data_IF_181350010379
#
_entry.id   IF_181350010379
#
_cell.length_a   1.000
_cell.length_b   1.000
_cell.length_c   1.000
_cell.angle_alpha   90.00
_cell.angle_beta   90.00
_cell.angle_gamma   90.00
#
_symmetry.space_group_name_H-M   'P 1'
#
loop_
_entity.id
_entity.type
_entity.pdbx_description
1 polymer ?
#
# COMPACT_ATOMS: atom_id res chain seq x y z
N UNK A 1 17.18 -25.49 13.37
CA UNK A 1 15.53 -26.20 12.64
C UNK A 1 14.76 -25.67 14.30
N UNK A 2 14.09 -24.24 14.10
CA UNK A 2 13.87 -23.53 15.35
C UNK A 2 12.43 -23.55 15.33
N UNK A 3 11.53 -23.53 15.88
CA UNK A 3 9.93 -23.37 16.24
C UNK A 3 9.95 -21.90 16.00
N UNK A 4 9.67 -20.70 15.19
CA UNK A 4 9.40 -19.55 15.68
C UNK A 4 7.86 -19.75 15.93
N UNK A 5 7.57 -19.65 17.09
CA UNK A 5 6.55 -19.28 18.32
C UNK A 5 5.98 -17.71 17.93
N UNK A 6 5.22 -17.86 16.83
CA UNK A 6 5.04 -16.41 16.49
C UNK A 6 3.57 -16.14 17.36
N UNK A 7 2.70 -16.92 18.03
CA UNK A 7 1.64 -17.04 19.07
C UNK A 7 1.32 -16.41 20.51
N UNK A 8 2.28 -15.61 20.93
CA UNK A 8 2.15 -15.41 22.18
C UNK A 8 1.88 -13.82 22.65
N UNK A 9 1.59 -12.95 21.41
CA UNK A 9 1.67 -11.76 21.43
C UNK A 9 0.20 -11.70 20.93
N UNK A 10 -0.21 -12.46 20.10
CA UNK A 10 -1.45 -12.42 19.55
C UNK A 10 -2.92 -12.78 20.92
N UNK A 11 -3.56 -11.62 21.37
CA UNK A 11 -4.54 -12.54 22.34
C UNK A 11 -5.46 -13.74 21.51
N UNK A 12 -5.27 -14.67 22.05
CA UNK A 12 -6.30 -16.34 21.33
C UNK A 12 -7.04 -15.37 20.70
N UNK A 13 -7.64 -15.76 19.71
CA UNK A 13 -8.49 -15.29 18.86
C UNK A 13 -9.23 -15.87 18.71
N UNK A 14 -10.23 -16.44 19.53
CA UNK A 14 -10.67 -17.95 19.93
C UNK A 14 -12.08 -17.20 18.87
N UNK A 15 -12.70 -18.37 18.62
CA UNK A 15 -13.83 -18.39 17.63
C UNK A 15 -14.80 -17.44 18.15
N UNK A 16 -14.96 -17.52 19.44
CA UNK A 16 -15.70 -16.49 20.06
C UNK A 16 -15.61 -14.92 20.12
N UNK A 17 -14.02 -14.35 20.29
CA UNK A 17 -13.88 -13.09 19.83
C UNK A 17 -13.95 -12.44 18.30
N UNK A 18 -13.82 -13.43 17.58
CA UNK A 18 -13.83 -13.20 16.52
C UNK A 18 -15.55 -12.77 16.31
N UNK A 19 -16.22 -13.92 16.32
CA UNK A 19 -17.52 -13.44 16.81
C UNK A 19 -18.21 -11.92 17.68
N UNK A 20 -17.98 -11.93 18.78
CA UNK A 20 -17.93 -10.50 19.37
C UNK A 20 -17.69 -9.63 18.96
N UNK A 21 -16.16 -9.35 18.08
CA UNK A 21 -16.01 -8.81 17.23
C UNK A 21 -16.67 -8.00 15.83
N UNK A 22 -17.44 -9.27 15.69
CA UNK A 22 -18.18 -9.67 14.31
C UNK A 22 -19.55 -8.77 15.11
N UNK A 23 -20.05 -8.95 16.28
CA UNK A 23 -21.56 -8.68 17.01
C UNK A 23 -21.82 -7.18 17.53
N UNK A 24 -20.53 -6.54 18.19
CA UNK A 24 -19.76 -5.15 18.46
C UNK A 24 -19.79 -4.58 17.25
N UNK A 25 -18.50 -4.81 16.66
CA UNK A 25 -17.81 -3.71 15.44
C UNK A 25 -19.12 -4.29 13.82
N UNK A 26 -19.74 -5.33 13.71
CA UNK A 26 -20.47 -5.30 12.29
C UNK A 26 -21.48 -4.70 12.44
N UNK A 27 -22.24 -4.12 13.03
CA UNK A 27 -23.18 -3.01 12.67
C UNK A 27 -22.73 -1.35 12.41
N UNK A 28 -21.18 -1.13 12.36
CA UNK A 28 -20.33 -0.05 11.83
C UNK A 28 -19.75 -0.58 10.99
N UNK A 29 -18.92 -1.37 10.86
CA UNK A 29 -18.43 -1.59 9.88
C UNK A 29 -18.96 -2.33 8.74
N UNK A 30 -20.12 -3.16 7.96
CA UNK A 30 -20.92 -3.39 7.69
C UNK A 30 -21.35 -2.64 6.88
N UNK A 31 -22.06 -1.44 6.95
CA UNK A 31 -22.33 -0.43 6.38
C UNK A 31 -21.10 0.23 5.82
N UNK A 32 -20.30 0.65 6.29
CA UNK A 32 -18.64 1.23 5.63
C UNK A 32 -18.25 0.33 5.06
N UNK A 33 -18.25 -1.07 5.31
CA UNK A 33 -17.64 -1.66 3.90
C UNK A 33 -18.53 -1.76 2.46
N UNK A 34 -19.22 -1.87 2.76
CA UNK A 34 -20.65 -1.76 1.79
C UNK A 34 -20.77 -0.54 1.28
N UNK A 35 -20.86 0.74 2.00
CA UNK A 35 -20.66 1.93 1.02
C UNK A 35 -19.47 2.08 0.56
N UNK A 36 -17.86 1.17 1.45
CA UNK A 36 -16.75 1.36 0.18
C UNK A 36 -16.87 0.39 -1.18
N UNK A 37 -17.14 -0.97 -0.60
CA UNK A 37 -17.82 -1.72 -2.08
C UNK A 37 -18.52 -0.91 -2.97
N UNK A 38 -19.96 -0.18 -2.60
CA UNK A 38 -20.60 0.58 -3.68
C UNK A 38 -19.73 1.60 -4.28
N UNK A 39 -18.48 2.09 -3.60
CA UNK A 39 -17.95 3.62 -4.05
C UNK A 39 -17.44 3.24 -5.15
N UNK A 40 -16.26 1.82 -5.00
CA UNK A 40 -15.58 0.86 -6.20
C UNK A 40 -16.54 0.84 -7.26
N UNK A 41 -17.54 -0.20 -6.96
CA UNK A 41 -18.45 -0.42 -8.09
C UNK A 41 -18.96 0.93 -8.71
N UNK A 42 -19.44 2.13 -8.04
CA UNK A 42 -19.67 3.24 -8.82
C UNK A 42 -19.03 4.02 -9.56
N UNK A 43 -17.63 4.16 -9.14
CA UNK A 43 -16.46 4.76 -9.88
C UNK A 43 -16.33 3.94 -11.00
N UNK A 44 -16.66 2.75 -11.40
CA UNK A 44 -16.04 1.90 -12.72
C UNK A 44 -17.25 2.29 -13.91
N UNK A 45 -18.47 3.07 -13.10
CA UNK A 45 -19.75 3.01 -14.20
C UNK A 45 -20.12 4.71 -14.54
N UNK A 46 -18.95 5.20 -14.42
CA UNK A 46 -18.84 6.76 -14.56
C UNK A 46 -18.99 6.94 -16.03
N UNK A 47 -19.02 7.71 -16.98
CA UNK A 47 -19.00 8.32 -18.26
C UNK A 47 -17.06 8.41 -18.29
N UNK A 48 -16.17 9.16 -17.83
CA UNK A 48 -14.96 9.25 -17.23
C UNK A 48 -14.18 8.12 -16.83
N UNK A 49 -14.69 7.32 -16.62
CA UNK A 49 -14.08 6.00 -15.12
C UNK A 49 -13.57 4.51 -16.17
N UNK A 50 -12.85 4.95 -17.03
CA UNK A 50 -11.95 4.34 -17.86
C UNK A 50 -10.85 3.70 -16.83
N UNK A 51 -10.54 2.46 -16.87
CA UNK A 51 -9.38 1.83 -16.35
C UNK A 51 -8.17 2.49 -17.23
N UNK A 52 -7.39 3.31 -16.23
CA UNK A 52 -6.31 3.49 -17.14
C UNK A 52 -5.25 3.35 -16.55
N UNK A 53 -3.46 3.18 -17.49
CA UNK A 53 -2.80 1.92 -16.51
C UNK A 53 -2.06 3.43 -15.81
N UNK A 54 -1.38 2.59 -14.99
CA UNK A 54 -0.82 3.95 -14.02
C UNK A 54 -0.25 4.99 -14.42
N UNK A 55 -0.06 6.39 -14.31
CA UNK A 55 1.39 7.37 -15.15
C UNK A 55 2.67 6.51 -14.19
N UNK A 56 3.24 6.95 -15.21
CA UNK A 56 4.70 6.70 -15.32
C UNK A 56 5.91 7.11 -13.79
N UNK A 57 5.20 8.14 -13.58
CA UNK A 57 5.73 8.53 -12.01
C UNK A 57 5.16 7.68 -11.25
N UNK A 58 4.11 7.75 -10.61
CA UNK A 58 3.19 6.91 -9.99
C UNK A 58 3.62 5.48 -10.01
N UNK A 59 3.30 5.23 -11.08
CA UNK A 59 4.93 3.67 -11.31
C UNK A 59 6.13 3.36 -10.59
N UNK A 60 6.63 4.64 -10.40
CA UNK A 60 8.26 4.55 -9.88
C UNK A 60 8.20 4.71 -8.31
N UNK A 61 7.13 5.43 -8.16
CA UNK A 61 6.66 4.95 -6.38
C UNK A 61 6.13 4.04 -6.31
N UNK A 62 5.49 3.23 -6.80
CA UNK A 62 4.89 1.63 -6.43
C UNK A 62 6.39 0.98 -6.43
N UNK A 63 7.25 1.02 -7.24
CA UNK A 63 8.06 -0.01 -7.15
C UNK A 63 8.94 0.47 -5.98
N UNK A 64 9.38 1.91 -5.58
CA UNK A 64 9.66 1.78 -4.07
C UNK A 64 9.28 1.91 -3.04
N UNK A 65 8.00 1.62 -3.00
CA UNK A 65 7.23 1.00 -1.67
C UNK A 65 7.50 -0.33 -1.59
N UNK A 66 7.18 -0.90 -3.07
CA UNK A 66 7.28 -2.46 -3.30
C UNK A 66 8.69 -2.73 -2.74
N UNK A 67 9.67 -2.23 -3.17
CA UNK A 67 10.92 -2.92 -2.84
C UNK A 67 11.36 -2.11 -1.67
N UNK A 68 10.87 -1.35 -0.50
CA UNK A 68 10.45 -0.57 0.81
C UNK A 68 9.98 -1.50 1.70
N UNK A 69 8.98 -2.71 1.04
CA UNK A 69 8.14 -3.71 1.73
C UNK A 69 9.17 -4.98 1.50
N UNK A 70 9.88 -5.17 0.75
CA UNK A 70 11.04 -6.39 0.93
C UNK A 70 12.10 -6.05 1.33
N UNK A 71 12.69 -4.86 1.41
CA UNK A 71 13.68 -4.54 2.34
C UNK A 71 12.87 -5.05 3.95
N UNK A 72 12.38 -4.45 4.19
CA UNK A 72 11.70 -4.81 5.68
C UNK A 72 11.51 -5.88 5.72
N UNK A 73 10.60 -6.79 4.84
CA UNK A 73 10.76 -8.21 5.26
C UNK A 73 11.94 -8.82 5.22
N UNK A 74 13.14 -8.22 4.51
CA UNK A 74 14.41 -8.78 4.64
C UNK A 74 14.87 -8.91 5.73
N UNK A 75 14.64 -7.36 6.44
CA UNK A 75 15.49 -7.28 7.52
C UNK A 75 14.54 -8.14 8.82
N UNK A 76 13.32 -8.67 8.56
CA UNK A 76 12.98 -9.29 9.00
C UNK A 76 13.60 -11.33 9.61
N UNK A 77 14.61 -11.26 8.75
CA UNK A 77 15.08 -12.42 8.95
C UNK A 77 16.60 -12.13 10.11
N UNK A 78 16.59 -13.59 10.93
CA UNK A 78 17.32 -13.78 11.81
C UNK A 78 18.78 -13.52 11.11
N UNK A 79 18.88 -13.38 10.40
CA UNK A 79 20.51 -12.83 9.51
C UNK A 79 20.79 -11.72 9.90
N UNK A 80 19.72 -10.73 9.99
CA UNK A 80 19.76 -9.17 10.04
C UNK A 80 19.77 -9.12 11.22
N UNK A 81 19.30 -9.56 12.36
CA UNK A 81 19.35 -9.34 13.57
C UNK A 81 20.29 -9.33 14.68
N UNK A 82 20.70 -8.41 15.20
CA UNK A 82 21.93 -8.79 16.37
C UNK A 82 21.74 -10.53 17.10
N UNK A 83 23.09 -11.37 16.64
CA UNK A 83 23.47 -12.40 17.96
C UNK A 83 22.48 -12.25 19.73
N UNK A 84 21.84 -13.10 19.73
CA UNK A 84 21.34 -13.04 20.94
C UNK A 84 22.55 -14.22 21.76
N UNK A 85 23.51 -13.80 22.93
CA UNK A 85 24.28 -14.26 23.75
C UNK A 85 23.30 -15.56 24.35
N UNK A 86 22.62 -15.50 24.93
CA UNK A 86 21.77 -16.16 26.15
C UNK A 86 21.13 -17.19 25.15
N UNK A 87 20.59 -16.58 23.84
CA UNK A 87 19.92 -18.10 22.98
C UNK A 87 20.73 -18.92 22.48
N UNK A 88 21.76 -18.23 21.89
CA UNK A 88 23.01 -19.31 21.64
C UNK A 88 23.72 -19.48 22.35
N UNK A 89 23.86 -19.55 23.44
CA UNK A 89 24.59 -20.96 24.21
C UNK A 89 23.46 -21.14 24.95
N UNK A 90 22.23 -21.09 25.10
CA UNK A 90 21.36 -21.72 25.59
C UNK A 90 20.94 -21.23 27.30
N UNK A 91 21.31 -20.70 27.96
CA UNK A 91 22.13 -19.88 29.08
C UNK A 91 20.54 -19.17 29.56
N UNK A 92 20.43 -19.80 30.57
CA UNK A 92 19.31 -18.46 31.95
C UNK A 92 19.82 -17.22 31.60
N UNK A 93 19.34 -16.29 32.09
CA UNK A 93 19.80 -14.90 32.17
C UNK A 93 20.29 -14.95 33.55
N UNK A 94 19.61 -16.01 34.54
CA UNK A 94 20.32 -16.06 35.80
C UNK A 94 21.66 -15.81 35.70
N UNK A 95 22.35 -16.89 34.81
CA UNK A 95 23.28 -17.23 35.00
C UNK A 95 24.49 -16.81 35.34
N UNK A 96 25.48 -17.65 36.22
CA UNK A 96 26.44 -16.69 36.74
C UNK A 96 27.69 -16.74 35.61
N UNK A 97 28.24 -15.63 35.84
CA UNK A 97 28.94 -14.84 34.43
C UNK A 97 30.39 -15.47 33.96
N UNK A 98 31.15 -16.30 34.68
CA UNK A 98 31.87 -17.18 34.26
C UNK A 98 31.71 -18.47 33.50
N UNK A 99 30.56 -18.77 33.59
CA UNK A 99 29.80 -20.08 33.26
C UNK A 99 29.39 -19.66 32.09
N UNK A 100 29.00 -18.53 32.31
CA UNK A 100 28.25 -17.93 30.63
C UNK A 100 29.68 -17.42 29.59
N UNK A 101 30.84 -17.14 30.31
CA UNK A 101 31.80 -17.26 29.09
C UNK A 101 32.36 -18.37 29.18
N UNK A 102 32.24 -19.63 29.96
CA UNK A 102 32.81 -20.45 29.71
C UNK A 102 32.26 -21.49 27.83
N UNK A 103 30.77 -21.17 28.49
CA UNK A 103 30.10 -21.89 27.11
C UNK A 103 29.98 -20.78 25.75
N UNK A 104 30.01 -19.49 26.28
CA UNK A 104 30.69 -18.86 25.08
C UNK A 104 31.74 -19.22 24.47
N UNK A 105 32.83 -19.09 24.87
CA UNK A 105 34.23 -19.51 24.38
C UNK A 105 34.22 -20.77 23.98
N UNK A 106 33.15 -21.94 24.67
CA UNK A 106 33.17 -23.11 23.97
C UNK A 106 32.38 -23.16 22.43
N UNK A 107 31.44 -22.36 22.51
CA UNK A 107 30.66 -21.96 21.31
C UNK A 107 31.21 -21.45 19.88
N UNK A 108 32.38 -20.64 20.18
CA UNK A 108 33.34 -19.70 19.43
C UNK A 108 34.48 -20.28 19.47
N UNK A 109 35.23 -21.61 19.62
CA UNK A 109 36.17 -22.00 19.63
C UNK A 109 37.53 -21.42 20.29
N UNK A 110 36.74 -20.80 21.23
CA UNK A 110 38.14 -19.99 21.69
C UNK A 110 37.98 -18.22 21.12
N UNK A 111 37.64 -17.70 20.03
CA UNK A 111 38.10 -17.05 19.57
C UNK A 111 36.16 -15.56 19.94
N UNK A 112 36.90 -14.70 21.03
CA UNK A 112 35.73 -13.64 21.42
C UNK A 112 35.30 -12.40 20.51
N UNK A 113 34.19 -12.05 20.15
CA UNK A 113 34.19 -11.04 19.45
C UNK A 113 34.36 -10.06 20.20
N UNK A 114 34.95 -8.81 19.98
CA UNK A 114 34.97 -7.19 21.18
C UNK A 114 33.52 -7.04 21.40
N UNK A 115 32.33 -7.03 20.76
CA UNK A 115 31.44 -7.27 21.62
C UNK A 115 30.88 -7.74 22.79
N UNK A 116 31.15 -9.33 22.49
CA UNK A 116 31.05 -10.13 23.34
C UNK A 116 32.00 -9.64 24.83
N UNK A 117 33.19 -10.08 24.18
CA UNK A 117 34.08 -9.56 25.32
C UNK A 117 33.65 -8.14 26.24
N UNK A 118 33.26 -7.24 25.93
CA UNK A 118 32.97 -5.97 26.66
C UNK A 118 31.34 -6.14 26.93
N UNK A 119 30.36 -7.05 26.81
CA UNK A 119 29.33 -8.16 27.51
C UNK A 119 30.23 -8.46 28.51
N UNK A 120 30.81 -9.51 28.37
CA UNK A 120 31.26 -10.13 29.78
C UNK A 120 32.05 -9.12 30.90
N UNK A 121 32.88 -8.17 30.37
CA UNK A 121 33.54 -7.23 31.37
C UNK A 121 32.20 -6.08 31.90
N UNK A 122 31.03 -5.71 31.18
CA UNK A 122 30.20 -5.29 32.09
C UNK A 122 29.24 -6.13 33.04
N UNK A 123 28.97 -7.14 32.65
CA UNK A 123 28.50 -7.91 33.44
C UNK A 123 29.58 -8.68 34.40
N UNK A 124 30.83 -8.38 34.82
CA UNK A 124 31.94 -8.77 36.14
C UNK A 124 32.29 -7.32 36.43
N UNK A 125 32.12 -6.08 35.54
CA UNK A 125 32.53 -4.92 36.33
C UNK A 125 31.38 -4.12 37.49
N UNK A 126 30.24 -4.75 37.51
CA UNK A 126 29.23 -4.42 38.36
C UNK A 126 29.11 -5.46 39.41
N UNK A 127 30.09 -5.81 39.93
CA UNK A 127 29.91 -7.05 40.92
C UNK A 127 29.44 -6.71 42.53
N UNK A 128 29.01 -5.44 42.57
CA UNK A 128 29.00 -5.14 44.20
C UNK A 128 27.73 -5.06 44.67
N UNK A 129 26.72 -4.95 43.29
CA UNK A 129 25.33 -5.34 43.74
C UNK A 129 24.90 -6.22 43.91
N UNK A 130 23.78 -7.18 45.11
CA UNK A 130 23.36 -8.36 44.51
C UNK A 130 22.16 -7.96 43.91
N UNK A 131 22.29 -9.58 43.04
CA UNK A 131 21.96 -9.13 41.73
C UNK A 131 21.96 -8.97 40.41
N UNK A 132 23.04 -7.74 40.47
CA UNK A 132 23.70 -6.99 38.88
C UNK A 132 23.79 -7.59 37.85
N UNK A 133 24.53 -9.15 37.20
CA UNK A 133 24.56 -9.91 36.55
C UNK A 133 23.28 -10.30 35.79
N UNK A 134 22.23 -10.38 37.09
CA UNK A 134 20.75 -10.92 36.19
C UNK A 134 20.00 -9.15 35.91
N UNK A 135 20.05 -8.51 36.49
CA UNK A 135 19.42 -7.36 36.31
C UNK A 135 19.64 -6.63 35.03
N UNK A 136 21.59 -6.88 34.34
CA UNK A 136 21.97 -6.56 33.21
C UNK A 136 21.46 -7.43 32.01
N UNK A 137 21.49 -8.39 32.43
CA UNK A 137 20.58 -9.50 31.53
C UNK A 137 19.70 -9.71 31.28
N UNK A 138 18.30 -8.84 32.05
CA UNK A 138 17.13 -8.65 31.94
C UNK A 138 16.93 -7.11 30.55
N UNK A 139 17.64 -6.06 31.51
CA UNK A 139 18.16 -4.85 30.44
C UNK A 139 18.37 -5.57 29.14
N UNK A 140 19.69 -5.78 28.78
CA UNK A 140 19.59 -6.95 27.43
C UNK A 140 18.24 -7.26 26.96
N UNK A 141 17.86 -8.15 27.52
CA UNK A 141 16.60 -8.66 26.93
C UNK A 141 15.71 -7.49 26.49
N UNK A 142 15.60 -6.68 27.17
CA UNK A 142 14.17 -4.79 27.31
C UNK A 142 15.07 -4.19 26.02
N UNK A 143 16.57 -4.04 25.70
CA UNK A 143 16.97 -2.62 25.11
C UNK A 143 18.06 -3.20 23.95
N UNK A 144 18.60 -4.54 24.38
CA UNK A 144 19.53 -5.16 23.31
C UNK A 144 20.76 -4.75 23.54
N UNK A 145 21.61 -5.58 22.47
CA UNK A 145 22.97 -5.56 23.11
C UNK A 145 23.79 -3.45 22.95
N UNK A 146 23.43 -2.97 21.38
CA UNK A 146 23.94 -1.80 21.87
C UNK A 146 24.06 -0.97 22.63
N UNK A 147 22.53 -0.87 23.24
CA UNK A 147 22.24 0.32 24.65
C UNK A 147 23.05 -0.56 25.68
N UNK A 148 22.94 -1.39 25.89
CA UNK A 148 23.58 -2.19 27.11
C UNK A 148 24.97 -1.92 27.35
N UNK A 149 25.97 -1.93 26.16
CA UNK A 149 26.90 -1.78 25.74
C UNK A 149 27.77 -0.81 25.71
N UNK A 150 27.15 0.25 24.68
CA UNK A 150 27.67 1.24 24.47
C UNK A 150 27.02 3.27 24.96
N UNK A 151 26.20 2.65 25.69
CA UNK A 151 25.35 3.59 26.77
C UNK A 151 26.74 4.25 27.68
N UNK A 152 27.28 5.82 27.70
CA UNK A 152 27.92 5.88 28.92
C UNK A 152 27.51 6.34 30.01
N UNK A 153 26.15 6.64 30.22
CA UNK A 153 25.77 6.89 31.35
C UNK A 153 24.16 5.96 32.00
N UNK A 154 24.19 5.12 31.42
CA UNK A 154 23.02 4.40 31.49
C UNK A 154 23.38 3.60 32.84
N UNK A 155 22.46 3.52 34.18
CA UNK A 155 23.01 2.98 35.27
C UNK A 155 21.33 2.05 35.58
N UNK A 156 21.71 0.63 36.33
CA UNK A 156 21.04 -0.08 36.46
C UNK A 156 19.93 0.38 37.55
N UNK A 157 20.45 1.72 38.00
CA UNK A 157 19.52 1.79 39.86
C UNK A 157 18.76 2.70 38.36
N UNK A 158 18.82 3.75 37.46
CA UNK A 158 17.94 4.69 36.82
C UNK A 158 17.25 3.19 35.49
N UNK A 159 16.93 2.67 35.42
CA UNK A 159 16.42 1.50 33.98
C UNK A 159 15.87 2.94 32.98
N UNK A 160 15.48 3.94 33.46
CA UNK A 160 15.05 4.94 32.37
C UNK A 160 16.24 5.07 31.41
N UNK A 161 17.38 5.65 32.17
CA UNK A 161 18.90 5.93 31.28
C UNK A 161 18.57 5.14 30.11
N UNK A 162 18.39 3.72 30.22
CA UNK A 162 18.38 2.83 29.05
C UNK A 162 17.22 3.66 27.76
N UNK A 163 16.13 3.86 28.38
CA UNK A 163 14.95 4.54 26.98
C UNK A 163 15.55 5.46 26.82
N UNK A 164 16.39 6.73 27.35
CA UNK A 164 16.86 7.56 26.49
C UNK A 164 17.48 7.45 25.75
N UNK A 165 18.61 6.54 25.99
CA UNK A 165 19.63 6.20 25.40
C UNK A 165 19.06 5.71 23.94
N UNK A 166 17.98 4.79 23.93
CA UNK A 166 17.35 3.74 23.30
C UNK A 166 16.64 4.50 21.79
N UNK A 167 15.97 5.68 22.30
CA UNK A 167 15.14 6.92 22.33
C UNK A 167 15.51 7.22 20.22
N UNK A 168 16.72 7.61 20.70
CA UNK A 168 17.18 8.49 19.27
C UNK A 168 17.16 7.17 18.21
N UNK A 169 17.64 5.75 18.48
CA UNK A 169 17.89 5.02 17.69
C UNK A 169 16.44 4.23 16.82
N UNK A 170 15.50 4.43 17.98
CA UNK A 170 13.94 4.16 17.54
C UNK A 170 13.78 4.76 16.59
N UNK A 171 13.06 6.28 17.31
CA UNK A 171 12.94 7.40 16.44
C UNK A 171 13.50 7.71 14.98
N UNK A 172 15.10 7.36 15.09
CA UNK A 172 15.60 7.17 13.82
C UNK A 172 14.89 6.78 12.70
N UNK A 173 14.59 5.44 13.07
CA UNK A 173 13.94 4.48 11.97
C UNK A 173 12.55 5.05 11.78
N UNK A 174 11.65 5.28 12.91
CA UNK A 174 10.54 6.06 12.30
C UNK A 174 10.49 7.23 11.43
N UNK A 175 11.72 8.22 11.80
CA UNK A 175 11.46 9.59 10.57
C UNK A 175 12.16 8.79 9.41
N UNK A 176 12.78 7.81 9.36
CA UNK A 176 13.46 7.67 7.78
C UNK A 176 11.57 7.23 7.43
N UNK A 177 11.20 6.59 7.56
CA UNK A 177 9.75 5.39 7.11
C UNK A 177 8.77 7.13 6.79
N UNK A 178 8.94 7.69 8.04
CA UNK A 178 7.90 8.95 8.00
C UNK A 178 8.15 10.11 6.60
N UNK A 179 9.63 10.03 6.71
CA UNK A 179 10.11 10.50 5.41
C UNK A 179 10.05 10.00 3.75
N UNK A 180 10.11 8.91 4.30
CA UNK A 180 10.08 8.07 3.01
C UNK A 180 8.74 7.98 2.47
N UNK A 181 7.65 7.85 3.05
CA UNK A 181 5.96 8.23 2.85
C UNK A 181 5.89 9.86 2.57
N UNK A 182 6.50 10.68 3.15
CA UNK A 182 5.98 12.16 2.23
C UNK A 182 6.75 12.52 1.42
N UNK A 183 7.75 11.69 0.97
CA UNK A 183 8.54 11.97 -0.13
C UNK A 183 7.56 11.53 -1.43
N UNK A 184 7.46 10.28 -0.61
CA UNK A 184 6.51 9.53 -2.40
C UNK A 184 5.11 9.95 -2.46
N UNK A 185 4.43 10.60 -1.41
CA UNK A 185 3.00 11.38 -1.34
C UNK A 185 3.03 12.95 -1.70
N UNK A 186 4.28 13.35 -1.92
CA UNK A 186 4.54 14.30 -2.10
C UNK A 186 3.93 14.89 -3.52
N UNK A 187 3.13 16.00 -3.54
CA UNK A 187 3.04 16.55 -5.42
C UNK A 187 4.20 17.01 -6.10
N UNK A 188 5.54 16.71 -6.18
CA UNK A 188 6.53 16.80 -6.54
C UNK A 188 6.29 15.29 -7.20
N UNK A 189 6.34 14.15 -6.69
CA UNK A 189 7.17 12.85 -6.89
C UNK A 189 5.89 12.35 -7.30
N UNK A 190 4.48 11.84 -6.82
CA UNK A 190 3.70 11.09 -6.85
C UNK A 190 2.51 11.92 -7.67
N UNK A 191 2.18 13.51 -7.90
CA UNK A 191 1.65 14.41 -8.79
C UNK A 191 0.19 14.25 -7.42
N UNK A 192 -0.97 14.78 -7.63
CA UNK A 192 -2.25 15.15 -7.34
C UNK A 192 -2.69 13.93 -6.82
N UNK A 193 -2.17 12.69 -7.64
CA UNK A 193 -2.86 10.86 -7.13
C UNK A 193 -2.37 10.84 -5.60
N UNK A 194 -0.63 11.15 -5.14
CA UNK A 194 -0.31 10.50 -4.27
C UNK A 194 -0.28 11.68 -2.88
N UNK A 195 -0.71 13.04 -2.98
CA UNK A 195 -1.17 14.04 -2.41
C UNK A 195 -2.37 14.19 -2.14
N UNK A 196 -3.10 13.52 -1.93
CA UNK A 196 -4.70 12.97 -1.39
C UNK A 196 -4.04 12.39 -0.46
N UNK A 197 -3.25 11.12 -0.25
CA UNK A 197 -2.98 10.22 0.60
C UNK A 197 -1.92 10.61 1.38
N UNK A 198 -1.10 12.02 1.39
CA UNK A 198 -0.18 12.39 2.45
C UNK A 198 -0.45 12.45 3.81
N UNK A 199 -1.75 12.78 4.12
CA UNK A 199 -2.34 13.55 5.36
C UNK A 199 -2.49 11.97 6.18
N UNK A 200 -2.94 10.99 5.67
CA UNK A 200 -3.46 9.96 6.12
C UNK A 200 -1.78 8.80 6.17
N UNK A 201 -0.94 9.10 5.50
CA UNK A 201 0.28 8.28 5.02
C UNK A 201 1.08 9.50 6.66
N UNK A 202 0.62 9.99 6.72
CA UNK A 202 1.96 11.13 7.95
C UNK A 202 1.02 10.39 9.18
N UNK A 203 -0.40 10.56 9.67
CA UNK A 203 -1.34 9.95 10.83
C UNK A 203 -0.53 8.33 10.95
N UNK A 204 -0.21 7.78 9.80
CA UNK A 204 -0.02 6.31 10.06
C UNK A 204 1.42 6.20 10.59
N UNK A 205 2.54 6.94 9.84
CA UNK A 205 3.38 6.64 10.30
C UNK A 205 3.62 7.36 11.81
N UNK A 206 2.87 8.62 12.31
CA UNK A 206 3.67 9.19 13.58
C UNK A 206 2.57 8.17 14.39
N UNK A 207 1.28 7.40 14.14
CA UNK A 207 0.76 6.53 15.04
C UNK A 207 1.87 4.95 14.87
N UNK A 208 2.56 4.38 14.08
CA UNK A 208 3.69 3.94 14.48
C UNK A 208 4.67 4.16 15.39
N UNK A 209 5.34 5.27 15.18
CA UNK A 209 6.04 5.84 16.23
C UNK A 209 5.31 6.13 17.64
N UNK A 210 4.52 6.63 18.02
CA UNK A 210 3.67 6.97 19.34
C UNK A 210 3.26 5.44 19.74
N UNK A 211 3.09 4.62 19.11
CA UNK A 211 2.81 2.98 19.30
C UNK A 211 3.63 2.47 20.09
N UNK A 212 4.97 2.76 19.10
CA UNK A 212 6.65 2.01 19.71
C UNK A 212 6.73 2.77 20.78
N UNK A 213 6.63 4.27 20.77
CA UNK A 213 7.37 4.53 21.98
C UNK A 213 6.77 3.96 23.36
N UNK A 214 5.21 3.86 23.10
CA UNK A 214 4.21 3.59 24.25
C UNK A 214 4.69 2.51 24.49
N UNK A 215 4.52 1.44 24.03
CA UNK A 215 5.04 0.00 24.17
C UNK A 215 6.61 -0.16 24.60
N UNK A 216 7.40 0.33 24.42
CA UNK A 216 9.01 0.31 25.15
C UNK A 216 8.53 1.39 26.20
N UNK A 217 8.35 2.65 26.45
CA UNK A 217 8.33 3.10 27.82
C UNK A 217 7.15 2.38 28.79
N UNK A 218 6.27 1.74 28.29
CA UNK A 218 5.20 0.90 29.56
C UNK A 218 5.56 -0.68 29.66
N UNK A 219 6.91 -0.83 28.87
CA UNK A 219 7.05 -2.76 28.92
C UNK A 219 7.73 -2.56 30.44
N UNK A 220 7.27 -3.73 31.00
CA UNK A 220 7.90 -3.97 32.35
C UNK A 220 9.32 -4.88 32.24
N UNK A 221 10.27 -4.33 32.38
CA UNK A 221 11.40 -5.69 31.98
C UNK A 221 11.89 -6.01 33.14
N UNK A 222 11.22 -6.49 34.41
CA UNK A 222 11.42 -6.94 35.64
C UNK A 222 10.63 -8.36 35.23
N UNK A 223 9.51 -8.23 34.56
CA UNK A 223 8.81 -9.19 34.68
C UNK A 223 9.59 -10.70 34.10
N UNK A 224 10.53 -10.23 33.16
CA UNK A 224 11.41 -11.49 33.16
C UNK A 224 11.90 -11.92 34.41
N UNK A 225 12.45 -11.29 35.16
CA UNK A 225 13.43 -11.89 36.17
C UNK A 225 12.29 -13.12 37.20
N UNK A 226 10.93 -13.01 36.68
CA UNK A 226 10.22 -14.50 37.43
C UNK A 226 9.99 -15.59 36.53
N UNK A 227 11.14 -15.00 35.15
CA UNK A 227 10.42 -16.55 34.20
C UNK A 227 12.03 -17.27 33.94
N UNK A 228 11.93 -18.90 34.58
CA UNK A 228 12.61 -19.69 34.31
C UNK A 228 13.27 -20.17 33.61
N UNK A 229 12.46 -20.83 32.56
CA UNK A 229 12.74 -21.59 31.41
C UNK A 229 12.88 -20.22 30.11
N UNK A 230 14.20 -20.53 29.37
CA UNK A 230 14.72 -19.89 27.78
C UNK A 230 13.49 -19.48 27.20
N UNK A 231 12.34 -20.37 26.98
CA UNK A 231 11.06 -20.21 25.82
C UNK A 231 10.68 -19.20 26.55
N UNK A 232 10.66 -19.18 27.78
CA UNK A 232 9.58 -18.26 28.68
C UNK A 232 9.94 -16.74 28.21
N UNK A 233 11.49 -16.28 28.19
CA UNK A 233 11.59 -15.55 28.19
C UNK A 233 11.36 -14.22 27.02
N UNK A 234 10.92 -13.34 27.63
CA UNK A 234 10.25 -12.26 26.34
C UNK A 234 11.52 -11.07 25.88
N UNK A 235 12.02 -11.86 24.98
CA UNK A 235 12.96 -10.88 24.25
C UNK A 235 12.25 -9.97 23.44
N UNK A 236 12.22 -8.91 24.06
CA UNK A 236 11.01 -7.86 23.53
C UNK A 236 12.43 -6.78 22.81
N UNK A 237 13.36 -6.78 22.57
CA UNK A 237 14.00 -5.95 21.83
C UNK A 237 14.51 -6.53 20.34
N UNK A 238 14.20 -7.74 20.15
CA UNK A 238 14.27 -8.86 19.00
C UNK A 238 12.51 -8.62 18.55
N UNK A 239 11.94 -8.72 19.44
CA UNK A 239 10.42 -8.65 19.28
C UNK A 239 10.14 -7.25 18.25
N UNK A 240 9.94 -6.79 19.19
CA UNK A 240 9.70 -4.99 18.72
C UNK A 240 10.34 -4.90 17.40
N UNK A 241 11.91 -5.26 17.57
CA UNK A 241 12.63 -5.11 15.79
C UNK A 241 11.95 -5.96 14.83
N UNK A 242 11.39 -6.68 14.82
CA UNK A 242 10.44 -7.52 14.06
C UNK A 242 9.25 -6.72 13.47
N UNK A 243 8.28 -6.34 14.34
CA UNK A 243 7.16 -6.09 14.67
C UNK A 243 7.44 -4.46 13.46
N UNK A 244 8.11 -4.18 14.27
CA UNK A 244 8.69 -2.57 13.54
C UNK A 244 9.15 -2.62 12.07
N UNK A 245 9.47 -3.37 11.55
CA UNK A 245 9.47 -3.90 10.02
C UNK A 245 8.41 -4.64 9.29
N UNK A 246 7.53 -5.23 10.46
CA UNK A 246 6.18 -5.49 9.61
C UNK A 246 5.26 -4.83 9.35
N UNK A 247 5.36 -3.51 10.88
CA UNK A 247 4.17 -2.82 10.22
C UNK A 247 4.22 -1.80 9.52
N UNK A 248 6.13 -1.44 9.18
CA UNK A 248 6.40 -0.53 8.01
C UNK A 248 6.25 -1.47 6.59
N UNK A 249 6.60 -2.28 6.90
CA UNK A 249 6.07 -3.23 5.33
C UNK A 249 4.17 -3.29 5.28
N UNK A 250 3.72 -3.52 6.36
CA UNK A 250 1.95 -3.46 6.66
C UNK A 250 1.76 -1.81 5.58
N UNK A 251 2.39 -1.32 6.11
CA UNK A 251 1.68 0.33 5.94
C UNK A 251 2.14 0.88 4.10
N UNK A 252 3.49 0.06 4.12
CA UNK A 252 3.87 0.90 3.02
C UNK A 252 3.17 -0.25 1.58
N UNK A 253 2.51 -1.73 2.03
CA UNK A 253 1.65 -2.14 1.33
C UNK A 253 0.21 -1.46 0.66
N UNK A 254 -0.27 -1.14 2.23
CA UNK A 254 -1.57 -0.62 2.39
C UNK A 254 -1.74 1.24 1.36
N UNK A 255 -0.58 1.78 1.82
CA UNK A 255 -0.61 2.65 0.66
C UNK A 255 -0.33 2.77 -0.46
N UNK A 256 0.56 1.98 -0.78
CA UNK A 256 0.78 0.99 -2.49
C UNK A 256 -0.35 0.74 -2.84
N UNK A 257 -0.88 -0.22 -2.04
CA UNK A 257 -2.20 -0.66 -3.09
C UNK A 257 -3.86 0.57 -3.04
N UNK A 258 -3.95 1.15 -2.09
CA UNK A 258 -5.00 2.39 -2.19
C UNK A 258 -4.31 3.39 -3.36
N UNK A 259 -3.05 3.85 -3.45
CA UNK A 259 -2.18 4.69 -4.65
C UNK A 259 -2.51 4.41 -5.73
N UNK A 260 -2.38 2.54 -5.94
CA UNK A 260 -2.50 2.28 -7.49
C UNK A 260 -3.90 1.89 -7.97
N UNK A 261 -4.93 1.92 -6.52
CA UNK A 261 -6.72 1.76 -6.59
C UNK A 261 -6.80 3.61 -7.70
N UNK A 262 -6.74 4.47 -6.89
CA UNK A 262 -6.67 5.91 -6.82
C UNK A 262 -6.29 5.84 -8.63
N UNK A 263 -5.25 5.41 -8.79
CA UNK A 263 -4.30 6.05 -9.71
C UNK A 263 -5.04 5.64 -11.45
N UNK A 264 -5.18 3.96 -11.25
CA UNK A 264 -6.25 3.81 -12.47
C UNK A 264 -7.80 3.73 -12.29
N UNK A 265 -8.12 4.76 -11.40
CA UNK A 265 -9.31 4.83 -11.81
C UNK A 265 -10.00 3.69 -11.20
N UNK A 266 -9.67 2.92 -10.50
CA UNK A 266 -10.49 1.81 -9.60
C UNK A 266 -11.24 2.47 -8.86
N UNK A 267 -10.64 3.26 -8.03
CA UNK A 267 -11.51 3.59 -6.77
C UNK A 267 -11.63 5.55 -6.61
N UNK A 268 -12.21 5.91 -6.12
CA UNK A 268 -12.37 7.17 -5.93
C UNK A 268 -12.06 8.34 -7.13
N UNK A 269 -12.47 8.30 -7.97
CA UNK A 269 -12.69 8.75 -9.87
C UNK A 269 -12.82 10.01 -9.41
N UNK A 270 -11.70 11.13 -9.11
CA UNK A 270 -11.62 12.64 -9.46
C UNK A 270 -12.01 12.38 -10.92
N UNK A 271 -13.29 13.44 -11.58
CA UNK A 271 -13.58 13.98 -12.73
C UNK A 271 -12.42 15.10 -12.92
N UNK A 272 -12.28 15.12 -13.86
CA UNK A 272 -11.10 15.79 -14.31
C UNK A 272 -12.25 17.84 -14.49
N UNK A 273 -10.88 17.69 -13.78
CA UNK A 273 -11.23 19.79 -13.81
C UNK A 273 -12.50 20.28 -14.73
N UNK A 274 -13.64 21.39 -14.49
CA UNK A 274 -14.21 21.68 -15.54
C UNK A 274 -13.22 22.31 -16.50
N UNK A 275 -12.10 22.82 -16.16
CA UNK A 275 -11.66 23.42 -17.20
C UNK A 275 -10.61 22.26 -18.06
N UNK A 276 -10.24 21.64 -17.43
CA UNK A 276 -9.27 20.40 -18.15
C UNK A 276 -10.60 19.63 -18.73
N UNK A 277 -11.84 19.59 -18.34
CA UNK A 277 -12.62 18.74 -19.75
C UNK A 277 -13.50 19.67 -20.65
N UNK A 278 -13.16 20.92 -20.41
CA UNK A 278 -14.09 22.48 -21.39
C UNK A 278 -12.29 21.91 -22.65
N UNK A 279 -11.00 21.78 -22.27
CA UNK A 279 -9.99 21.89 -23.08
C UNK A 279 -9.85 20.90 -23.87
N UNK A 280 -10.13 19.80 -22.84
CA UNK A 280 -10.29 17.94 -23.97
C UNK A 280 -11.35 18.25 -25.31
N UNK A 281 -12.70 18.86 -24.41
CA UNK A 281 -13.74 18.93 -25.41
C UNK A 281 -13.41 19.99 -26.43
N UNK A 282 -12.68 21.26 -26.41
CA UNK A 282 -12.25 22.12 -27.29
C UNK A 282 -11.25 21.81 -28.19
N UNK A 283 -10.13 20.46 -27.97
CA UNK A 283 -9.32 19.99 -28.52
C UNK A 283 -9.83 19.17 -29.48
N UNK A 284 -10.71 18.53 -28.93
CA UNK A 284 -11.09 17.74 -29.89
C UNK A 284 -11.89 18.42 -31.01
N UNK A 285 -12.94 19.20 -30.52
CA UNK A 285 -13.74 20.23 -31.89
C UNK A 285 -12.67 21.01 -32.63
N UNK A 286 -11.20 21.26 -32.07
CA UNK A 286 -10.31 21.57 -33.23
C UNK A 286 -10.11 20.95 -34.11
N UNK A 287 -9.90 19.60 -33.49
CA UNK A 287 -9.21 18.41 -34.38
C UNK A 287 -10.77 18.07 -35.63
N UNK A 288 -12.10 18.17 -35.00
CA UNK A 288 -13.21 17.81 -35.94
C UNK A 288 -13.44 18.82 -36.56
N UNK A 289 -13.09 20.05 -36.42
CA UNK A 289 -13.24 21.71 -37.42
C UNK A 289 -12.09 21.09 -38.70
N UNK A 290 -10.92 21.08 -38.01
CA UNK A 290 -10.01 20.85 -39.38
C UNK A 290 -10.31 19.97 -40.48
N UNK A 291 -10.95 18.95 -39.92
CA UNK A 291 -11.24 17.65 -40.51
C UNK A 291 -12.16 17.94 -41.76
N UNK A 292 -13.41 18.72 -40.90
CA UNK A 292 -14.58 19.36 -41.54
C UNK A 292 -14.11 20.40 -42.87
N UNK A 293 -13.00 21.73 -42.36
CA UNK A 293 -12.92 22.46 -42.89
C UNK A 293 -11.84 21.71 -44.19
N UNK A 294 -10.91 20.52 -44.30
CA UNK A 294 -10.41 20.12 -45.31
C UNK A 294 -11.29 19.31 -46.03
N UNK A 295 -12.55 18.69 -45.46
CA UNK A 295 -13.06 17.90 -46.35
C UNK A 295 -13.91 19.25 -47.61
N UNK A 296 -14.43 19.97 -46.67
CA UNK A 296 -15.21 21.06 -47.34
C UNK A 296 -14.02 21.92 -48.72
N UNK A 297 -12.74 22.14 -48.37
CA UNK A 297 -12.03 22.61 -49.12
C UNK A 297 -11.82 21.41 -50.30
N UNK A 298 -11.22 20.50 -49.91
CA UNK A 298 -11.78 19.41 -51.21
C UNK A 298 -13.09 19.41 -52.31
N UNK A 299 -13.99 19.52 -51.07
CA UNK A 299 -15.40 19.29 -51.50
C UNK A 299 -15.71 20.76 -53.10
N UNK A 300 -15.38 22.01 -52.48
CA UNK A 300 -14.82 22.90 -53.25
C UNK A 300 -14.33 22.66 -54.96
N UNK A 301 -12.83 22.21 -54.21
CA UNK A 301 -12.04 21.83 -55.00
C UNK A 301 -12.69 20.80 -56.58
N UNK A 302 -13.48 19.94 -55.99
CA UNK A 302 -13.81 19.06 -56.79
C UNK A 302 -15.36 19.68 -57.76
N UNK A 303 -16.16 20.52 -56.88
CA UNK A 303 -17.22 21.21 -57.51
C UNK A 303 -16.89 22.14 -58.50
N UNK A 304 -15.32 22.58 -58.44
CA UNK A 304 -15.28 23.80 -59.01
C UNK A 304 -14.38 23.43 -60.50
N UNK A 305 -13.95 21.51 -60.39
CA UNK A 305 -13.40 21.03 -61.52
C UNK A 305 -14.02 20.45 -62.38
N UNK A 306 -13.87 20.59 -63.99
CA UNK A 306 -15.29 19.91 -64.31
C UNK A 306 -14.90 17.79 -64.57
N UNK A 307 -13.38 17.87 -64.48
CA UNK A 307 -13.31 16.58 -64.59
C UNK A 307 -13.39 15.89 -63.01
N UNK A 308 -12.79 16.39 -62.11
CA UNK A 308 -13.13 15.43 -60.59
C UNK A 308 -15.11 15.83 -60.54
N UNK A 309 -15.78 16.76 -60.97
CA UNK A 309 -16.99 16.83 -60.82
C UNK A 309 -17.63 15.68 -61.59
N UNK A 310 -17.20 15.04 -62.62
CA UNK A 310 -17.63 14.34 -63.49
C UNK A 310 -17.30 12.55 -62.68
N UNK A 311 -15.85 12.55 -62.62
CA UNK A 311 -15.52 11.46 -61.97
C UNK A 311 -16.79 11.54 -60.71
N UNK A 312 -16.76 12.23 -59.84
CA UNK A 312 -17.32 12.06 -58.57
C UNK A 312 -19.06 11.84 -59.05
N UNK A 313 -19.93 12.05 -59.87
CA UNK A 313 -20.89 12.12 -60.44
C UNK A 313 -20.96 10.34 -60.71
N UNK A 314 -19.78 9.73 -61.50
CA UNK A 314 -19.81 8.31 -62.04
C UNK A 314 -19.51 7.88 -61.17
N UNK A 315 -18.78 8.03 -60.16
CA UNK A 315 -18.63 6.66 -58.88
C UNK A 315 -20.05 7.01 -57.70
N UNK A 316 -20.94 8.09 -57.62
CA UNK A 316 -21.94 8.17 -56.76
C UNK A 316 -23.18 7.30 -57.81
N UNK A 317 -23.22 7.42 -59.19
CA UNK A 317 -24.27 6.55 -60.37
C UNK A 317 -23.77 5.16 -59.83
N UNK A 318 -22.38 4.61 -60.13
CA UNK A 318 -22.14 3.34 -59.89
C UNK A 318 -21.94 2.65 -58.56
N UNK A 319 -21.89 3.63 -57.53
CA UNK A 319 -22.23 3.22 -56.30
C UNK A 319 -23.77 2.85 -55.98
N UNK A 320 -24.32 3.47 -55.98
CA UNK A 320 -26.37 3.90 -55.85
C UNK A 320 -26.50 2.63 -57.24
N UNK A 321 -26.22 1.95 -58.04
CA UNK A 321 -26.78 1.12 -59.03
C UNK A 321 -25.84 -0.08 -58.22
N UNK A 322 -24.79 -0.45 -57.61
CA UNK A 322 -24.36 -1.29 -56.69
C UNK A 322 -25.23 -1.51 -55.51
N UNK A 323 -25.48 -0.53 -54.76
CA UNK A 323 -26.56 -0.78 -53.78
C UNK A 323 -27.69 -1.20 -54.19
N UNK A 324 -28.31 -0.66 -55.50
CA UNK A 324 -29.57 -1.07 -55.65
C UNK A 324 -29.67 -2.73 -55.82
N UNK A 325 -28.07 -3.16 -56.74
CA UNK A 325 -28.30 -4.28 -56.74
C UNK A 325 -28.29 -5.73 -55.68
N UNK A 326 -27.28 -5.10 -54.62
CA UNK A 326 -27.22 -5.84 -53.56
C UNK A 326 -28.27 -5.83 -52.83
N UNK A 327 -29.24 -4.38 -52.65
CA UNK A 327 -30.75 -4.58 -51.89
C UNK A 327 -32.05 -5.28 -53.00
N UNK A 328 -31.60 -5.59 -54.59
CA UNK A 328 -32.40 -6.45 -55.23
C UNK A 328 -32.18 -7.87 -54.82
N UNK A 329 -30.81 -8.14 -54.03
CA UNK A 329 -30.30 -9.49 -53.95
C UNK A 329 -31.62 -10.43 -52.96
N UNK A 330 -31.85 -11.50 -53.17
CA UNK A 330 -33.10 -12.58 -52.48
C UNK A 330 -32.99 -12.40 -51.05
N UNK A 331 -31.72 -12.42 -51.07
CA UNK A 331 -30.91 -13.05 -49.70
C UNK A 331 -31.36 -11.74 -48.38
N UNK A 332 -31.20 -10.29 -48.95
CA UNK A 332 -31.20 -9.35 -48.54
C UNK A 332 -32.60 -8.67 -48.40
N UNK A 333 -33.42 -8.75 -49.23
CA UNK A 333 -34.91 -9.03 -49.14
C UNK A 333 -35.10 -10.01 -47.87
N UNK A 334 -35.04 -11.15 -48.26
CA UNK A 334 -35.64 -12.39 -46.97
C UNK A 334 -35.29 -11.61 -45.73
N UNK A 335 -33.73 -10.95 -45.57
CA UNK A 335 -33.37 -10.42 -44.64
C UNK A 335 -33.74 -9.42 -43.73
N UNK A 336 -34.00 -8.79 -44.30
CA UNK A 336 -35.03 -7.36 -44.29
C UNK A 336 -36.64 -7.87 -43.81
N UNK A 337 -36.83 -8.69 -44.80
CA UNK A 337 -38.17 -8.64 -44.21
C UNK A 337 -38.45 -9.69 -42.90
N UNK A 338 -37.58 -10.53 -42.94
CA UNK A 338 -37.37 -11.07 -40.96
C UNK A 338 -37.32 -10.36 -40.06
N UNK A 339 -36.34 -8.82 -40.17
CA UNK A 339 -36.06 -8.21 -39.28
C UNK A 339 -37.48 -7.01 -39.18
N UNK A 340 -37.63 -7.21 -40.64
CA UNK A 340 -39.19 -6.22 -40.08
C UNK A 340 -40.29 -7.17 -39.39
N UNK A 341 -40.38 -8.06 -39.76
CA UNK A 341 -41.94 -9.03 -39.12
C UNK A 341 -41.43 -8.92 -38.07
N UNK A 342 -40.16 -8.74 -36.89
CA UNK A 342 -39.51 -8.77 -35.42
C UNK A 342 -39.56 -7.56 -34.87
N UNK A 343 -39.92 -6.39 -35.92
CA UNK A 343 -39.52 -5.02 -35.85
C UNK A 343 -41.33 -4.95 -35.18
N UNK A 344 -41.27 -4.22 -33.98
CA UNK A 344 -42.48 -3.87 -33.50
C UNK A 344 -42.93 -2.56 -34.09
N UNK A 345 -43.42 -1.67 -35.06
CA UNK A 345 -44.05 -0.72 -35.62
C UNK A 345 -44.59 0.21 -35.06
N UNK A 346 -45.40 -0.71 -34.10
CA UNK A 346 -46.18 0.47 -33.20
C UNK A 346 -45.05 0.93 -32.24
N UNK A 347 -44.32 0.04 -31.40
CA UNK A 347 -43.46 0.30 -30.27
C UNK A 347 -41.92 1.30 -30.70
N UNK A 348 -42.05 1.28 -32.21
CA UNK A 348 -41.35 1.96 -32.84
C UNK A 348 -41.73 3.63 -33.03
N UNK A 349 -43.13 3.83 -33.55
CA UNK A 349 -43.93 4.88 -33.27
C UNK A 349 -43.76 5.69 -31.93
N UNK A 350 -44.26 4.76 -31.27
CA UNK A 350 -44.24 5.27 -29.57
C UNK A 350 -43.22 5.91 -29.75
N UNK A 351 -42.34 5.12 -29.86
CA UNK A 351 -40.63 5.71 -29.36
C UNK A 351 -40.81 7.28 -29.73
N UNK A 352 -40.74 7.24 -31.28
CA UNK A 352 -40.43 7.94 -32.08
C UNK A 352 -41.35 9.56 -31.61
N UNK A 353 -42.51 9.09 -31.07
CA UNK A 353 -43.66 10.53 -30.41
C UNK A 353 -42.91 10.79 -29.15
N UNK A 354 -42.76 9.94 -28.38
CA UNK A 354 -42.19 10.12 -27.20
C UNK A 354 -40.74 10.88 -27.16
N UNK A 355 -39.46 10.74 -28.43
CA UNK A 355 -38.82 11.33 -28.54
C UNK A 355 -38.72 12.88 -29.04
N UNK A 356 -39.80 12.96 -29.83
CA UNK A 356 -40.31 14.24 -30.14
C UNK A 356 -40.91 15.31 -29.42
N UNK A 357 -41.67 14.58 -28.39
CA UNK A 357 -42.47 15.64 -27.22
C UNK A 357 -40.87 15.40 -26.26
N UNK A 358 -40.11 15.27 -25.74
CA UNK A 358 -39.10 15.35 -24.93
C UNK A 358 -38.41 16.36 -25.87
N UNK A 359 -37.67 16.37 -27.21
CA UNK A 359 -36.89 17.76 -28.08
C UNK A 359 -37.62 18.31 -28.05
N UNK A 360 -39.10 18.62 -27.98
CA UNK A 360 -40.02 19.68 -27.90
C UNK A 360 -40.29 20.41 -26.81
N UNK A 361 -40.40 19.34 -25.41
CA UNK A 361 -40.10 20.13 -24.03
C UNK A 361 -39.32 20.47 -23.69
N UNK A 362 -37.84 20.32 -24.22
CA UNK A 362 -36.80 20.23 -23.66
C UNK A 362 -36.06 22.06 -24.42
N UNK A 363 -36.99 22.36 -25.30
CA UNK A 363 -37.01 23.28 -26.41
C UNK A 363 -37.59 24.99 -25.55
#
# INVERSE_FOLDING_TARGET
MHDFDFIDFVPKLTVYSVFQILLFAGPWLLPRGLAFYRSIRSANQGPNSSVRPPPPHVQRCLNILFAGVLVCLVLTLPYFSPSNVFKETGSRLGLPTKLLQSRLLALREGNLSPLEELFLEKMEAEPQKWNAPKDLALLYAAYGPDVVLKCPFCSPEQPNSYLYYALPAIMGWHMIHIFLLGAITSTFVSGNEGARWRTYATIAGVALAAGEFYMTYTYDWEANGKKRALGEVDWFYWKMRMWRQLAFATTDAFLGWFLWLTCTNRWLVKPASITEQLNEATQALAESYTQINIVSSLRNAIVRDNELRGTQGEYWLANGQETRNIESEREVIDARNIAMSRMDINRLKVTYDNVLERVFAGL
#
